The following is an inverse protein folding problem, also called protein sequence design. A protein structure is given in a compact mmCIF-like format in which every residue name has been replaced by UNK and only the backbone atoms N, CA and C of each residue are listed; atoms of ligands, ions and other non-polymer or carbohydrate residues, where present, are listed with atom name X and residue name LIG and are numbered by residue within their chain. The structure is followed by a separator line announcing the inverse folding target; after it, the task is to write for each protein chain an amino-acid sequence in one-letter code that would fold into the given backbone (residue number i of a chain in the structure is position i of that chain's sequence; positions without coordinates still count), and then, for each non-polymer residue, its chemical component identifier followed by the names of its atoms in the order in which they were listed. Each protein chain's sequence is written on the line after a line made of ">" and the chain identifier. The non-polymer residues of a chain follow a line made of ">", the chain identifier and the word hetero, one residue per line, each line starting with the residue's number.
data_IF_722827066709
#
_entry.id   IF_722827066709
#
_cell.length_a   1.000
_cell.length_b   1.000
_cell.length_c   1.000
_cell.angle_alpha   90.00
_cell.angle_beta   90.00
_cell.angle_gamma   90.00
#
_symmetry.space_group_name_H-M   'P 1'
#
loop_
_entity.id
_entity.type
_entity.pdbx_description
1 polymer ?
#
# COMPACT_ATOMS: atom_id res chain seq x y z
N UNK A 1 57.17 0.86 71.81
CA UNK A 1 55.75 0.47 72.35
C UNK A 1 54.52 1.14 71.44
N UNK A 2 53.65 -0.28 71.33
CA UNK A 2 52.10 -0.08 71.03
C UNK A 2 52.11 -0.07 69.66
N UNK A 3 51.18 -0.59 68.53
CA UNK A 3 50.68 -0.85 67.85
C UNK A 3 49.30 0.57 68.26
N UNK A 4 48.55 0.68 67.21
CA UNK A 4 47.40 0.35 66.89
C UNK A 4 47.22 1.07 65.35
N UNK A 5 46.73 0.05 64.18
CA UNK A 5 45.92 0.54 63.05
C UNK A 5 44.40 1.44 62.64
N UNK A 6 44.72 1.90 61.50
CA UNK A 6 43.63 1.78 61.05
C UNK A 6 43.27 2.97 60.05
N UNK A 7 42.99 3.31 58.67
CA UNK A 7 42.42 3.82 58.24
C UNK A 7 43.08 3.85 56.06
N UNK A 8 42.84 2.96 55.75
CA UNK A 8 43.29 2.71 54.38
C UNK A 8 41.86 3.37 53.42
N UNK A 9 42.16 4.90 53.28
CA UNK A 9 41.50 5.43 51.58
C UNK A 9 41.80 4.88 51.06
N UNK A 10 41.84 4.07 49.76
CA UNK A 10 41.91 3.90 48.84
C UNK A 10 41.25 4.90 47.86
N UNK A 11 41.61 6.13 47.22
CA UNK A 11 41.25 6.73 46.47
C UNK A 11 41.39 6.57 44.87
N UNK A 12 40.59 5.22 44.53
CA UNK A 12 40.36 5.32 43.26
C UNK A 12 40.02 6.14 42.32
N UNK A 13 40.83 7.25 41.40
CA UNK A 13 40.57 7.41 40.14
C UNK A 13 40.40 7.40 39.05
N UNK A 14 38.68 6.80 38.88
CA UNK A 14 38.45 6.28 37.81
C UNK A 14 38.74 7.12 36.54
N UNK A 15 39.82 6.81 35.81
CA UNK A 15 40.24 7.83 34.58
C UNK A 15 39.12 6.41 33.41
N UNK A 16 38.20 7.50 33.45
CA UNK A 16 37.08 6.81 32.47
C UNK A 16 37.88 7.51 31.08
N UNK A 17 38.15 6.39 30.38
CA UNK A 17 38.38 6.78 29.00
C UNK A 17 37.42 6.55 28.19
N UNK A 18 36.92 7.57 27.97
CA UNK A 18 35.74 7.89 26.87
C UNK A 18 36.25 7.59 25.90
N UNK A 19 36.12 6.17 24.78
CA UNK A 19 36.34 6.10 23.82
C UNK A 19 34.42 6.13 23.26
N UNK A 20 34.26 7.77 22.95
CA UNK A 20 33.62 7.87 21.81
C UNK A 20 33.79 7.09 21.05
N UNK A 21 32.86 5.93 20.83
CA UNK A 21 32.57 5.23 19.55
C UNK A 21 32.29 6.07 18.62
N UNK A 22 32.88 7.01 18.17
CA UNK A 22 32.53 7.52 16.74
C UNK A 22 31.83 6.48 15.66
N UNK A 23 30.69 6.21 16.08
CA UNK A 23 30.14 6.16 14.71
C UNK A 23 30.31 6.66 13.42
N UNK A 24 30.88 5.84 12.12
CA UNK A 24 31.56 6.27 11.41
C UNK A 24 30.07 6.43 10.67
N UNK A 25 30.21 7.80 9.92
CA UNK A 25 29.07 8.45 9.64
C UNK A 25 28.67 7.56 8.09
N UNK A 26 29.47 6.41 7.63
CA UNK A 26 29.17 5.91 6.45
C UNK A 26 28.54 4.58 6.85
N UNK A 27 26.78 4.70 6.07
CA UNK A 27 26.27 3.89 5.72
C UNK A 27 25.01 3.10 6.75
N UNK A 28 24.31 3.94 7.25
CA UNK A 28 23.13 3.83 6.84
C UNK A 28 22.28 4.09 5.65
N UNK A 29 22.34 2.66 5.01
CA UNK A 29 21.44 2.20 4.25
C UNK A 29 19.93 2.52 4.47
N UNK A 30 19.16 3.30 3.88
CA UNK A 30 18.05 4.14 4.11
C UNK A 30 17.22 2.82 3.41
N UNK A 31 16.59 1.74 3.99
CA UNK A 31 15.64 0.90 3.47
C UNK A 31 14.41 1.44 3.36
N UNK A 32 14.34 1.78 2.10
CA UNK A 32 12.49 2.46 1.10
C UNK A 32 11.42 1.26 2.51
N UNK A 33 10.74 2.18 2.67
CA UNK A 33 9.63 2.21 3.65
C UNK A 33 8.49 1.17 2.82
N UNK A 34 8.42 0.08 2.09
CA UNK A 34 7.59 0.00 1.21
C UNK A 34 6.71 -1.24 2.46
N UNK A 35 5.67 -1.20 2.79
CA UNK A 35 4.59 -1.97 3.26
C UNK A 35 3.33 -2.91 2.27
N UNK A 36 3.36 -3.54 2.60
CA UNK A 36 4.13 -4.90 3.43
C UNK A 36 5.54 -5.45 2.87
N UNK A 37 6.42 -5.72 4.05
CA UNK A 37 7.84 -5.69 3.67
C UNK A 37 7.92 -6.53 2.73
N UNK A 38 8.61 -6.73 1.57
CA UNK A 38 9.40 -7.39 0.38
C UNK A 38 10.07 -8.95 1.04
N UNK A 39 9.87 -10.12 0.47
CA UNK A 39 10.80 -10.98 1.19
C UNK A 39 12.13 -10.64 0.87
N UNK A 40 12.60 -9.91 -0.81
CA UNK A 40 13.91 -9.64 -0.95
C UNK A 40 14.09 -8.20 -1.05
N UNK A 41 14.90 -7.30 -0.62
CA UNK A 41 15.12 -6.24 -1.12
C UNK A 41 16.57 -5.57 -1.41
N UNK A 42 17.17 -5.31 -2.18
CA UNK A 42 18.35 -4.40 -2.50
C UNK A 42 18.33 -3.27 -2.68
N UNK A 43 19.30 -2.25 -2.21
CA UNK A 43 18.87 -1.50 -2.56
C UNK A 43 20.86 -0.66 -2.66
N UNK A 44 21.04 0.79 -3.86
CA UNK A 44 22.04 0.94 -3.75
C UNK A 44 21.57 2.82 -4.08
N UNK A 45 23.11 3.81 -3.62
CA UNK A 45 22.94 5.29 -3.59
C UNK A 45 22.46 5.76 -4.73
N UNK A 46 23.07 5.31 -6.18
CA UNK A 46 22.30 5.62 -7.51
C UNK A 46 21.10 5.56 -7.80
N UNK A 47 20.88 6.30 -8.14
CA UNK A 47 19.23 7.04 -8.77
C UNK A 47 19.17 7.62 -10.03
N UNK A 48 18.35 7.78 -10.73
CA UNK A 48 17.38 8.19 -12.04
C UNK A 48 16.18 8.79 -11.79
N UNK A 49 16.50 10.05 -12.67
CA UNK A 49 15.09 10.66 -12.84
C UNK A 49 13.92 10.71 -13.56
N UNK A 50 12.99 10.42 -13.49
CA UNK A 50 11.78 9.64 -13.92
C UNK A 50 11.61 10.22 -15.50
N UNK A 51 11.98 11.58 -15.94
CA UNK A 51 12.23 11.90 -17.29
C UNK A 51 12.89 11.08 -18.00
N UNK A 52 13.60 10.96 -17.91
CA UNK A 52 15.06 9.41 -18.25
C UNK A 52 14.25 8.29 -19.16
N UNK A 53 12.57 8.14 -18.69
CA UNK A 53 11.66 6.70 -19.28
C UNK A 53 10.92 7.94 -19.81
N UNK A 54 10.47 7.30 -21.47
CA UNK A 54 8.98 8.06 -22.65
C UNK A 54 8.44 6.84 -22.86
N UNK A 55 8.59 5.42 -22.56
CA UNK A 55 7.52 4.24 -23.21
C UNK A 55 7.67 3.45 -21.99
N UNK A 56 6.53 2.86 -21.57
CA UNK A 56 5.80 1.53 -21.14
C UNK A 56 5.68 0.26 -22.11
N UNK A 57 6.59 -0.54 -22.34
CA UNK A 57 6.55 -1.93 -22.32
C UNK A 57 5.27 -2.74 -21.94
N UNK A 58 4.67 -3.56 -22.69
CA UNK A 58 3.68 -4.54 -22.24
C UNK A 58 4.27 -5.88 -22.82
N UNK A 59 4.10 -6.78 -22.18
CA UNK A 59 4.14 -8.27 -23.02
C UNK A 59 3.42 -8.96 -21.90
N UNK A 60 2.55 -10.22 -22.24
CA UNK A 60 1.69 -9.65 -23.48
C UNK A 60 0.93 -8.43 -22.64
N UNK A 61 0.08 -8.15 -24.33
CA UNK A 61 -0.70 -6.66 -24.00
C UNK A 61 -2.37 -7.36 -23.82
N UNK A 62 -2.66 -7.72 -22.68
CA UNK A 62 -4.17 -8.01 -22.43
C UNK A 62 -4.72 -6.84 -21.65
N UNK A 63 -6.26 -7.21 -21.34
CA UNK A 63 -6.46 -5.74 -20.61
C UNK A 63 -6.50 -5.55 -18.96
N UNK A 64 -5.92 -6.50 -18.09
CA UNK A 64 -5.18 -6.56 -17.10
C UNK A 64 -3.51 -5.86 -17.08
N UNK A 65 -3.07 -6.34 -18.00
CA UNK A 65 -1.45 -5.88 -18.25
C UNK A 65 -1.57 -4.25 -18.79
N UNK A 66 -2.61 -4.28 -19.51
CA UNK A 66 -3.19 -2.96 -19.96
C UNK A 66 -3.38 -1.68 -19.14
N UNK A 67 -4.28 -2.28 -18.44
CA UNK A 67 -4.76 -1.53 -17.01
C UNK A 67 -3.58 -1.16 -16.25
N UNK A 68 -2.80 -2.13 -15.80
CA UNK A 68 -1.29 -1.80 -14.89
C UNK A 68 -0.63 -0.78 -16.06
N UNK A 69 -0.03 -0.77 -17.13
CA UNK A 69 0.39 0.43 -17.63
C UNK A 69 -0.16 2.01 -17.82
N UNK A 70 -1.74 1.83 -17.32
CA UNK A 70 -2.26 3.13 -18.33
C UNK A 70 -2.27 3.77 -16.21
N UNK A 71 -2.42 2.94 -15.50
CA UNK A 71 -2.49 3.42 -14.33
C UNK A 71 -1.07 3.81 -14.12
N UNK A 72 -0.03 3.41 -14.14
CA UNK A 72 1.49 4.04 -14.30
C UNK A 72 1.80 5.19 -15.07
N UNK A 73 0.79 5.02 -16.26
CA UNK A 73 1.02 6.40 -17.09
C UNK A 73 0.23 7.60 -16.37
N UNK A 74 -0.70 7.36 -15.88
CA UNK A 74 -1.56 7.91 -15.39
C UNK A 74 -0.97 8.94 -13.83
N UNK A 75 -0.26 8.38 -13.01
CA UNK A 75 0.92 8.11 -11.75
C UNK A 75 1.72 9.24 -12.11
N UNK A 76 2.25 8.77 -13.35
CA UNK A 76 3.63 9.50 -14.00
C UNK A 76 3.73 10.97 -14.49
N UNK A 77 1.75 11.32 -14.84
CA UNK A 77 1.41 12.47 -15.85
C UNK A 77 2.05 13.59 -15.74
N UNK A 78 2.18 14.33 -14.30
CA UNK A 78 2.58 15.47 -13.27
C UNK A 78 3.93 15.56 -13.70
N UNK A 79 4.92 14.44 -14.12
CA UNK A 79 6.33 14.31 -14.87
C UNK A 79 6.73 14.04 -15.92
N UNK A 80 5.76 13.04 -16.14
CA UNK A 80 6.02 12.76 -17.97
C UNK A 80 5.28 12.25 -18.43
N UNK A 81 4.41 12.83 -19.62
CA UNK A 81 3.81 12.25 -20.51
C UNK A 81 3.93 10.65 -21.53
N UNK A 82 4.16 9.11 -20.52
CA UNK A 82 4.61 8.51 -20.89
C UNK A 82 3.64 7.51 -22.13
N UNK A 83 4.41 7.22 -23.30
CA UNK A 83 3.79 6.48 -23.70
C UNK A 83 4.01 5.11 -23.83
N UNK A 84 2.61 4.28 -24.31
CA UNK A 84 2.39 2.80 -24.24
C UNK A 84 2.47 2.17 -25.68
N UNK A 85 3.69 1.25 -25.31
CA UNK A 85 3.78 0.67 -27.00
C UNK A 85 5.21 0.35 -27.16
N UNK A 86 5.80 -0.10 -28.44
CA UNK A 86 6.82 -0.05 -28.80
C UNK A 86 7.98 0.75 -28.34
N UNK A 87 9.01 0.78 -27.76
CA UNK A 87 10.53 2.03 -27.85
C UNK A 87 10.81 2.28 -29.29
N UNK A 88 10.52 3.49 -29.40
CA UNK A 88 10.87 4.65 -30.43
C UNK A 88 12.26 4.97 -30.67
N UNK A 89 12.71 5.60 -28.96
CA UNK A 89 13.64 6.20 -28.89
C UNK A 89 15.06 5.09 -28.12
N UNK A 90 16.56 5.20 -28.54
CA UNK A 90 17.25 4.54 -28.19
C UNK A 90 18.15 4.68 -27.15
N UNK A 91 17.83 6.44 -27.16
CA UNK A 91 18.64 7.23 -25.72
C UNK A 91 17.99 7.49 -25.18
N UNK A 92 16.36 7.36 -24.85
CA UNK A 92 15.80 7.19 -23.42
C UNK A 92 15.60 5.62 -22.58
N UNK A 93 15.28 5.77 -21.29
CA UNK A 93 14.53 4.27 -20.98
C UNK A 93 13.69 3.89 -21.09
N UNK A 94 13.31 3.17 -20.51
CA UNK A 94 12.24 2.28 -20.53
C UNK A 94 11.36 1.41 -19.38
N UNK A 95 9.95 1.57 -18.94
CA UNK A 95 9.48 0.97 -18.21
C UNK A 95 8.76 -0.12 -18.88
N UNK A 96 9.00 -1.54 -18.51
CA UNK A 96 8.56 -2.67 -18.62
C UNK A 96 7.46 -3.65 -17.59
N UNK A 97 6.45 -4.09 -18.25
CA UNK A 97 5.63 -5.14 -17.40
C UNK A 97 5.41 -6.32 -18.06
N UNK A 98 6.17 -7.10 -18.12
CA UNK A 98 6.01 -8.25 -18.68
C UNK A 98 5.86 -9.99 -17.29
N UNK A 99 4.85 -10.50 -18.11
CA UNK A 99 4.36 -11.54 -18.08
C UNK A 99 5.19 -12.89 -18.47
N UNK A 100 6.03 -13.78 -17.22
CA UNK A 100 7.18 -14.69 -16.84
C UNK A 100 6.76 -15.45 -16.00
N UNK A 101 6.45 -17.08 -16.25
CA UNK A 101 5.97 -17.56 -14.86
C UNK A 101 7.45 -17.81 -14.26
N UNK A 102 8.89 -18.12 -15.20
CA UNK A 102 10.17 -18.07 -14.31
C UNK A 102 10.17 -17.89 -13.03
N UNK A 103 9.77 -16.58 -13.07
CA UNK A 103 9.86 -15.44 -11.51
C UNK A 103 10.03 -15.47 -10.44
N UNK A 104 8.20 -16.62 -10.61
CA UNK A 104 8.25 -16.98 -9.29
C UNK A 104 6.71 -18.36 -9.17
N UNK A 105 7.51 -19.36 -8.65
CA UNK A 105 6.27 -20.37 -8.37
C UNK A 105 4.94 -20.13 -8.06
N UNK A 106 5.13 -18.72 -7.35
CA UNK A 106 3.62 -18.04 -6.51
C UNK A 106 3.45 -17.19 -8.32
N UNK A 107 1.53 -17.38 -8.01
CA UNK A 107 1.53 -16.80 -9.61
C UNK A 107 0.79 -15.18 -8.76
N UNK A 108 1.38 -14.52 -7.30
CA UNK A 108 1.06 -13.84 -7.21
C UNK A 108 2.62 -12.63 -7.07
N UNK A 109 3.49 -13.59 -7.08
CA UNK A 109 4.61 -13.45 -6.81
C UNK A 109 5.10 -12.22 -8.30
N UNK A 110 6.51 -11.61 -7.67
CA UNK A 110 7.21 -10.69 -8.82
C UNK A 110 8.89 -10.36 -8.49
N UNK A 111 9.24 -9.82 -9.43
CA UNK A 111 10.51 -9.29 -9.46
C UNK A 111 10.19 -7.79 -10.24
N UNK A 112 10.64 -6.66 -9.23
CA UNK A 112 10.58 -5.27 -9.45
C UNK A 112 12.44 -4.67 -9.59
N UNK A 113 12.79 -4.31 -10.18
CA UNK A 113 14.09 -3.72 -10.43
C UNK A 113 14.23 -2.36 -11.51
N UNK A 114 14.76 -1.30 -10.76
CA UNK A 114 15.00 0.04 -11.04
C UNK A 114 16.37 0.58 -11.30
N UNK A 115 16.93 0.73 -12.53
CA UNK A 115 18.27 0.93 -13.12
C UNK A 115 18.15 2.37 -14.38
N UNK A 116 19.39 2.57 -14.28
CA UNK A 116 19.79 4.17 -15.14
C UNK A 116 18.99 3.68 -16.50
N UNK A 117 17.83 2.81 -17.00
CA UNK A 117 17.56 3.04 -18.60
C UNK A 117 16.42 1.75 -18.38
N UNK A 118 16.16 1.23 -17.18
CA UNK A 118 15.02 0.15 -17.26
C UNK A 118 14.59 0.17 -15.94
N UNK A 119 13.01 -0.09 -15.87
CA UNK A 119 12.06 -0.20 -14.91
C UNK A 119 11.12 -1.30 -14.99
N UNK A 120 11.57 -2.39 -14.54
CA UNK A 120 11.09 -3.73 -14.95
C UNK A 120 10.51 -4.20 -13.97
N UNK A 121 9.56 -4.75 -14.48
CA UNK A 121 8.05 -5.38 -13.36
C UNK A 121 8.14 -6.55 -13.83
N UNK A 122 8.51 -7.90 -13.32
CA UNK A 122 8.02 -9.18 -14.30
C UNK A 122 7.46 -10.37 -13.28
N UNK A 123 6.40 -11.02 -13.85
CA UNK A 123 5.59 -11.72 -13.07
C UNK A 123 4.83 -12.85 -13.53
N UNK A 124 4.98 -13.86 -12.75
CA UNK A 124 4.03 -14.99 -13.41
C UNK A 124 2.75 -15.11 -14.27
N UNK A 125 2.15 -14.03 -13.35
CA UNK A 125 0.30 -13.40 -13.73
C UNK A 125 0.45 -12.18 -13.59
N UNK A 126 -0.70 -11.51 -14.15
CA UNK A 126 -1.36 -10.49 -13.65
C UNK A 126 -1.07 -9.76 -12.32
N UNK A 127 -2.01 -10.73 -11.43
CA UNK A 127 -2.01 -10.07 -10.20
C UNK A 127 -0.50 -9.99 -9.46
N UNK A 128 0.82 -10.74 -9.80
CA UNK A 128 1.74 -9.98 -9.52
C UNK A 128 2.68 -8.99 -10.13
N UNK A 129 1.69 -8.48 -11.02
CA UNK A 129 2.60 -7.65 -11.83
C UNK A 129 1.78 -6.24 -11.61
N UNK A 130 0.54 -6.24 -10.88
CA UNK A 130 0.40 -5.05 -9.99
C UNK A 130 0.62 -5.30 -8.17
N UNK A 131 0.56 -6.65 -7.88
CA UNK A 131 1.54 -6.39 -6.57
C UNK A 131 2.71 -5.53 -7.01
N UNK A 132 3.87 -5.91 -8.02
CA UNK A 132 5.04 -5.16 -7.95
C UNK A 132 4.33 -3.69 -8.45
N UNK A 133 3.29 -3.55 -9.35
CA UNK A 133 2.95 -2.22 -9.15
C UNK A 133 2.81 -1.12 -8.12
N UNK A 134 2.04 -2.05 -7.02
CA UNK A 134 2.08 -0.91 -5.65
C UNK A 134 3.31 -1.05 -5.18
N UNK A 135 4.06 -2.02 -5.37
CA UNK A 135 5.70 -1.97 -4.87
C UNK A 135 6.19 -0.30 -5.58
N UNK A 136 6.20 -0.18 -6.93
CA UNK A 136 6.69 1.20 -7.42
C UNK A 136 6.11 2.07 -7.09
N UNK A 137 4.32 1.74 -6.90
CA UNK A 137 4.14 3.33 -6.48
C UNK A 137 4.35 3.88 -4.93
N UNK A 138 4.85 3.01 -4.32
CA UNK A 138 5.29 3.33 -2.82
C UNK A 138 6.67 3.95 -2.78
N UNK A 139 7.55 3.58 -4.08
CA UNK A 139 9.02 4.12 -4.23
C UNK A 139 9.09 5.46 -4.96
N UNK A 140 8.04 5.45 -5.50
CA UNK A 140 7.77 7.01 -6.14
C UNK A 140 7.60 8.19 -4.92
N UNK A 141 7.82 9.32 -5.54
CA UNK A 141 7.40 10.50 -4.49
C UNK A 141 5.89 10.76 -4.26
N UNK A 142 5.54 10.92 -2.93
CA UNK A 142 4.32 11.15 -2.90
C UNK A 142 3.30 11.96 -3.08
N UNK A 143 3.91 13.30 -3.60
CA UNK A 143 2.99 14.32 -4.67
C UNK A 143 2.41 13.51 -6.19
N UNK A 144 3.09 12.49 -6.47
CA UNK A 144 2.61 11.85 -7.46
C UNK A 144 0.82 11.24 -7.35
N UNK A 145 0.72 10.78 -6.01
CA UNK A 145 -0.59 10.32 -5.41
C UNK A 145 -1.24 11.23 -5.47
N UNK A 146 -1.30 12.88 -4.94
CA UNK A 146 -2.05 13.74 -5.50
C UNK A 146 -2.03 14.56 -6.80
N UNK A 147 -1.59 13.78 -8.14
CA UNK A 147 -1.42 14.43 -9.51
C UNK A 147 -0.30 16.24 -9.29
N UNK A 148 0.50 16.09 -8.48
CA UNK A 148 1.49 17.20 -8.76
C UNK A 148 2.72 16.70 -8.63
N UNK A 149 3.81 17.72 -9.69
CA UNK A 149 5.10 17.76 -9.71
C UNK A 149 6.15 17.31 -8.66
N UNK A 150 6.66 16.48 -8.39
CA UNK A 150 7.33 16.49 -7.25
C UNK A 150 8.45 17.31 -7.43
N UNK A 151 9.11 18.35 -6.20
CA UNK A 151 10.39 18.92 -6.01
C UNK A 151 11.59 17.61 -6.79
N UNK A 152 11.35 16.47 -6.37
CA UNK A 152 12.67 15.68 -6.65
C UNK A 152 12.47 14.31 -7.38
N UNK A 153 12.37 14.02 -8.57
CA UNK A 153 11.56 13.28 -9.46
C UNK A 153 12.76 11.99 -9.95
N UNK A 154 13.78 11.78 -8.54
CA UNK A 154 14.55 10.84 -8.54
C UNK A 154 14.00 9.34 -8.10
N UNK A 155 14.59 8.37 -8.27
CA UNK A 155 14.12 7.07 -7.94
C UNK A 155 15.44 5.83 -7.50
N UNK A 156 15.23 5.65 -6.41
CA UNK A 156 16.81 5.01 -6.51
C UNK A 156 16.63 3.67 -7.23
N UNK A 157 17.93 3.18 -7.26
CA UNK A 157 18.01 1.84 -7.76
C UNK A 157 17.88 0.84 -6.89
N UNK A 158 17.28 0.01 -7.36
CA UNK A 158 16.75 -0.99 -6.62
C UNK A 158 16.35 -2.83 -6.67
N UNK A 159 16.36 -3.83 -6.64
CA UNK A 159 16.14 -4.98 -6.87
C UNK A 159 15.13 -5.29 -5.60
N UNK A 160 13.98 -5.71 -6.36
CA UNK A 160 12.83 -6.53 -5.04
C UNK A 160 12.47 -8.00 -5.81
N UNK A 161 12.31 -9.13 -4.76
CA UNK A 161 11.70 -10.27 -4.98
C UNK A 161 10.86 -10.19 -3.96
N UNK A 162 9.36 -10.49 -4.58
CA UNK A 162 8.05 -10.60 -3.40
C UNK A 162 7.48 -11.61 -3.68
N UNK A 163 6.83 -12.34 -2.84
CA UNK A 163 5.65 -13.12 -2.85
C UNK A 163 4.91 -13.35 -1.44
N UNK A 164 3.25 -13.16 -1.72
CA UNK A 164 2.83 -13.19 -0.19
C UNK A 164 2.95 -14.77 0.37
N UNK A 165 3.49 -15.01 1.51
CA UNK A 165 3.10 -15.81 2.43
C UNK A 165 1.92 -16.22 2.66
N UNK A 166 0.85 -15.62 2.38
CA UNK A 166 -0.44 -16.56 2.83
C UNK A 166 -1.70 -16.22 1.26
N UNK A 167 -1.82 -17.13 0.83
CA UNK A 167 -3.26 -16.57 -0.31
C UNK A 167 -4.00 -16.43 -0.16
N UNK A 168 -4.74 -16.22 1.08
CA UNK A 168 -5.99 -15.14 1.43
C UNK A 168 -5.78 -14.09 2.46
N UNK A 169 -5.45 -13.48 1.76
CA UNK A 169 -5.12 -11.59 2.75
C UNK A 169 -6.67 -10.55 2.82
N UNK A 170 -7.31 -11.03 3.68
CA UNK A 170 -9.04 -10.71 3.88
C UNK A 170 -8.63 -9.33 5.02
N UNK A 171 -9.68 -8.20 4.48
CA UNK A 171 -10.41 -7.14 5.13
C UNK A 171 -11.63 -7.38 5.25
N UNK A 172 -12.38 -7.08 6.67
CA UNK A 172 -13.76 -7.06 6.39
C UNK A 172 -14.16 -5.59 6.83
N UNK A 173 -15.36 -5.48 6.46
CA UNK A 173 -15.88 -4.13 6.49
C UNK A 173 -17.65 -4.53 6.96
N UNK A 174 -17.93 -4.06 7.94
CA UNK A 174 -18.97 -4.27 8.28
C UNK A 174 -19.31 -2.63 8.34
N UNK A 175 -20.66 -2.90 6.90
CA UNK A 175 -21.67 -1.57 6.50
C UNK A 175 -22.96 -1.64 7.07
N UNK A 176 -23.54 -3.11 8.27
CA UNK A 176 -24.73 -2.46 8.24
C UNK A 176 -25.02 -2.24 9.80
N UNK A 177 -24.07 -2.21 11.10
CA UNK A 177 -24.44 -1.05 11.62
C UNK A 177 -23.81 0.46 11.37
N UNK A 178 -23.06 0.50 10.78
CA UNK A 178 -23.44 2.07 10.21
C UNK A 178 -23.24 2.20 8.54
N UNK A 179 -23.95 2.70 7.91
CA UNK A 179 -23.74 2.62 6.30
C UNK A 179 -22.36 3.64 5.86
N UNK A 180 -21.83 3.38 4.80
CA UNK A 180 -21.07 3.88 4.26
C UNK A 180 -21.27 3.67 2.93
N UNK A 181 -20.95 5.22 1.99
CA UNK A 181 -21.42 5.60 0.45
C UNK A 181 -20.77 4.94 -0.41
N UNK A 182 -20.69 4.43 -1.41
CA UNK A 182 -20.16 3.52 -2.50
C UNK A 182 -18.68 4.41 -2.82
N UNK A 183 -18.60 5.54 -2.52
CA UNK A 183 -16.79 6.17 -2.80
C UNK A 183 -16.47 5.81 -1.42
N UNK A 184 -16.68 5.95 -0.19
CA UNK A 184 -15.82 5.53 0.89
C UNK A 184 -15.46 4.06 0.56
N UNK A 185 -16.61 3.20 -0.20
CA UNK A 185 -15.91 1.58 -0.30
C UNK A 185 -14.74 1.79 -1.19
N UNK A 186 -14.83 2.40 -2.32
CA UNK A 186 -14.30 2.33 -3.66
C UNK A 186 -12.66 2.95 -3.00
N UNK A 187 -12.70 3.84 -2.38
CA UNK A 187 -11.44 4.51 -1.13
C UNK A 187 -11.10 3.01 -0.50
N UNK A 188 -11.72 2.47 0.19
CA UNK A 188 -11.25 1.54 1.31
C UNK A 188 -10.53 0.09 0.05
N UNK A 189 -11.29 0.08 -0.78
CA UNK A 189 -10.97 -0.92 -1.84
C UNK A 189 -9.33 -0.61 -2.18
N UNK A 190 -9.63 0.82 -3.01
CA UNK A 190 -8.05 1.03 -2.68
C UNK A 190 -7.02 1.21 -2.19
N UNK A 191 -7.07 1.52 -0.54
CA UNK A 191 -6.16 1.35 0.05
C UNK A 191 -5.81 -0.09 0.16
N UNK A 192 -6.89 -0.98 0.75
CA UNK A 192 -6.27 -2.45 0.75
C UNK A 192 -5.41 -3.27 -0.17
N UNK A 193 -5.78 -2.95 -1.34
CA UNK A 193 -5.22 -2.98 -2.74
C UNK A 193 -4.12 -2.88 -2.73
N UNK A 194 -3.56 -1.52 -2.81
CA UNK A 194 -2.39 -0.94 -2.18
C UNK A 194 -1.27 -1.53 -1.15
N UNK A 195 -2.04 -2.03 -0.14
CA UNK A 195 -1.43 -3.09 0.60
C UNK A 195 -1.65 -4.58 0.15
N UNK A 196 -1.57 -4.57 -0.75
CA UNK A 196 -1.73 -5.96 -1.33
C UNK A 196 -2.78 -7.09 -0.26
N UNK A 197 -3.94 -6.55 -0.57
CA UNK A 197 -5.00 -8.15 0.38
C UNK A 197 -5.26 -8.04 -0.90
N UNK A 198 -6.16 -9.06 -0.80
CA UNK A 198 -6.82 -9.78 -2.40
C UNK A 198 -8.25 -10.43 -1.78
N UNK A 199 -8.51 -10.51 -0.73
CA UNK A 199 -10.30 -10.38 -0.10
C UNK A 199 -10.63 -9.38 0.79
N UNK A 200 -11.74 -8.90 -0.39
CA UNK A 200 -12.52 -7.76 0.67
C UNK A 200 -13.70 -8.78 1.19
N UNK A 201 -13.73 -8.68 2.10
CA UNK A 201 -15.29 -9.39 3.11
C UNK A 201 -16.44 -8.69 3.53
N UNK A 202 -17.09 -8.23 2.78
CA UNK A 202 -18.65 -7.10 2.57
C UNK A 202 -19.49 -7.92 3.58
N UNK A 203 -19.55 -7.43 5.13
CA UNK A 203 -20.71 -7.82 5.82
C UNK A 203 -21.68 -6.56 5.80
N UNK A 204 -22.93 -7.33 4.62
CA UNK A 204 -23.85 -6.48 3.99
C UNK A 204 -25.13 -6.12 4.99
N UNK A 205 -24.92 -7.67 6.08
CA UNK A 205 -26.55 -7.76 6.75
C UNK A 205 -26.12 -8.08 8.43
N UNK A 206 -27.20 -7.35 8.98
CA UNK A 206 -26.78 -7.78 10.37
C UNK A 206 -28.46 -7.24 11.41
N UNK A 207 -28.34 -7.11 12.43
CA UNK A 207 -29.84 -7.05 13.09
C UNK A 207 -30.29 -5.14 13.13
N UNK A 208 -29.34 -4.15 12.35
CA UNK A 208 -29.28 -3.30 12.74
C UNK A 208 -29.53 -2.53 11.30
N UNK A 209 -29.45 -3.75 9.84
CA UNK A 209 -29.31 -2.85 8.75
C UNK A 209 -29.02 -4.07 7.49
N UNK A 210 -30.50 -3.79 7.04
CA UNK A 210 -29.96 -4.85 5.49
C UNK A 210 -29.46 -4.04 3.92
N UNK A 211 -28.35 -3.95 3.46
CA UNK A 211 -27.24 -3.02 2.93
C UNK A 211 -27.54 -3.46 1.41
N UNK A 212 -28.43 -4.51 1.17
CA UNK A 212 -28.16 -4.96 -0.67
C UNK A 212 -29.31 -5.29 -1.10
N UNK A 213 -29.72 -4.74 -2.07
CA UNK A 213 -31.01 -4.24 -2.64
C UNK A 213 -30.90 -5.95 -3.46
N UNK A 214 -32.54 -6.58 -2.84
CA UNK A 214 -33.01 -7.56 -3.67
C UNK A 214 -34.22 -7.94 -4.37
N UNK A 215 -33.94 -8.22 -5.84
CA UNK A 215 -35.59 -7.80 -6.58
C UNK A 215 -36.67 -8.13 -6.31
N UNK A 216 -36.70 -9.94 -5.66
CA UNK A 216 -37.38 -10.88 -5.20
C UNK A 216 -38.13 -10.00 -3.90
N UNK A 217 -36.91 -9.33 -3.06
CA UNK A 217 -37.47 -9.36 -1.73
C UNK A 217 -37.70 -7.63 -1.22
N UNK A 218 -37.99 -6.68 -2.08
CA UNK A 218 -38.09 -5.42 -1.80
C UNK A 218 -37.97 -5.11 -0.72
N UNK A 219 -38.64 -5.20 0.72
CA UNK A 219 -39.43 -4.87 1.90
C UNK A 219 -37.85 -5.13 2.48
N UNK A 220 -36.79 -5.77 1.84
CA UNK A 220 -35.77 -5.99 2.59
C UNK A 220 -34.95 -4.23 3.08
N UNK A 221 -35.14 -3.84 1.65
CA UNK A 221 -34.41 -2.62 1.76
C UNK A 221 -35.17 -1.06 2.19
N UNK A 222 -36.31 -1.56 1.45
CA UNK A 222 -37.40 -0.59 1.51
C UNK A 222 -38.11 -0.53 3.42
N UNK A 223 -37.83 -1.48 4.40
CA UNK A 223 -38.02 -1.54 5.85
C UNK A 223 -37.04 -1.80 6.57
N UNK A 224 -35.68 -1.94 6.18
CA UNK A 224 -34.47 -2.50 7.33
C UNK A 224 -33.61 -1.85 6.66
N UNK A 225 -33.27 -0.70 5.49
CA UNK A 225 -31.96 -0.16 5.29
C UNK A 225 -31.96 0.80 5.94
N UNK A 226 -33.00 1.14 7.03
CA UNK A 226 -33.12 2.46 7.58
C UNK A 226 -33.29 2.33 9.12
N UNK A 227 -32.93 2.68 9.82
CA UNK A 227 -33.47 3.34 11.12
C UNK A 227 -33.47 4.70 12.36
N UNK A 228 -34.28 4.34 13.04
CA UNK A 228 -33.90 5.90 13.82
C UNK A 228 -32.78 5.88 14.18
N UNK A 229 -32.22 7.42 14.46
CA UNK A 229 -30.87 7.77 14.56
C UNK A 229 -30.94 8.00 16.63
N UNK A 230 -30.12 6.93 16.41
CA UNK A 230 -29.58 6.78 17.99
C UNK A 230 -28.18 7.20 18.34
N UNK A 231 -27.36 7.94 17.64
CA UNK A 231 -25.75 7.96 17.86
C UNK A 231 -25.09 8.87 18.52
N UNK A 232 -26.63 9.74 18.83
CA UNK A 232 -25.90 10.61 20.33
C UNK A 232 -26.25 10.20 21.56
N UNK A 233 -27.17 8.85 21.95
CA UNK A 233 -27.16 8.01 23.01
C UNK A 233 -26.27 6.76 22.81
N UNK A 234 -25.85 5.95 24.26
CA UNK A 234 -24.89 5.28 24.63
C UNK A 234 -25.28 3.95 23.77
N UNK A 235 -24.98 3.30 22.90
CA UNK A 235 -25.12 2.40 22.10
C UNK A 235 -25.91 0.80 23.31
N UNK A 236 -25.39 0.55 24.47
CA UNK A 236 -25.88 -0.19 25.00
C UNK A 236 -26.81 -0.12 25.75
N UNK A 237 -27.83 1.54 25.48
CA UNK A 237 -29.04 1.73 26.06
C UNK A 237 -29.47 2.66 25.06
N UNK A 238 -29.68 2.23 23.99
CA UNK A 238 -30.91 3.17 22.96
C UNK A 238 -32.07 2.18 23.13
N UNK A 239 -32.54 3.56 23.17
CA UNK A 239 -34.39 4.23 23.80
C UNK A 239 -34.98 3.35 22.27
N UNK A 240 -35.81 3.00 23.19
CA UNK A 240 -36.78 1.81 22.06
C UNK A 240 -37.63 2.82 20.90
N UNK A 241 -37.95 2.54 19.84
CA UNK A 241 -38.19 3.07 18.66
C UNK A 241 -39.82 3.32 19.54
N UNK A 242 -40.40 4.97 19.35
CA UNK A 242 -41.30 5.56 19.89
C UNK A 242 -42.45 5.77 18.67
N UNK A 243 -43.72 5.28 18.75
CA UNK A 243 -44.75 5.84 17.77
C UNK A 243 -44.86 7.24 16.58
N UNK A 244 -44.95 6.66 15.42
CA UNK A 244 -44.15 8.17 14.78
C UNK A 244 -43.01 8.66 14.67
N UNK A 245 -42.23 7.63 15.02
CA UNK A 245 -40.49 8.29 14.79
C UNK A 245 -40.31 7.70 13.29
N UNK A 246 -39.44 8.75 12.36
CA UNK A 246 -39.23 8.64 11.13
C UNK A 246 -37.66 7.73 11.06
N UNK A 247 -36.95 6.44 10.52
CA UNK A 247 -35.85 6.27 10.45
C UNK A 247 -35.27 7.17 9.17
N UNK A 248 -34.13 7.79 9.94
CA UNK A 248 -33.62 8.90 8.88
C UNK A 248 -31.78 8.33 8.94
N UNK A 249 -31.26 7.35 9.31
CA UNK A 249 -30.17 7.05 9.33
C UNK A 249 -30.06 5.13 8.61
N UNK A 250 -29.26 5.47 7.76
CA UNK A 250 -29.50 4.24 6.71
C UNK A 250 -28.86 4.35 5.38
N UNK A 251 -29.14 3.68 4.24
CA UNK A 251 -28.77 3.45 3.19
C UNK A 251 -28.23 1.79 2.77
N UNK A 252 -28.36 2.00 1.22
CA UNK A 252 -28.64 0.45 0.65
C UNK A 252 -27.78 0.59 -0.39
N UNK A 253 -26.60 -0.40 -1.03
CA UNK A 253 -26.16 -0.23 -2.18
C UNK A 253 -27.34 -1.23 -3.61
N UNK A 254 -27.41 -0.60 -4.40
CA UNK A 254 -28.21 -0.84 -5.59
C UNK A 254 -27.07 -1.64 -6.63
#
# INVERSE_FOLDING_TARGET
>A
MKNTYYGFLLCVVFVGCLTVIKEDPKNTETIPPIIPRPVSLKTTKDSVTLQRFSHILVYPEIPETRFIADEIKKLLLPVIDIEIGPSVNKGKGRIELKINSKVSENKEGYSLSVSSRRILIEAPSPSGLFYGFQSLRQLLPQDLEKGIEPQNTAIEFIEIEDYPRFKYRGMHLDVSRHFFDVEFIKTYIDMIALHKMNMFHWHLTDDNGWRIEIDSYPELVEKSAWRVDREHENWRNWSPIQPKEEPTYGGYYT
#
